data_IF_068086074555
#
_entry.id   IF_068086074555
#
_cell.length_a   1.000
_cell.length_b   1.000
_cell.length_c   1.000
_cell.angle_alpha   90.00
_cell.angle_beta   90.00
_cell.angle_gamma   90.00
#
_symmetry.space_group_name_H-M   'P 1'
#
loop_
_entity.id
_entity.type
_entity.pdbx_description
1 polymer ?
#
# COMPACT_ATOMS: atom_id res chain seq x y z
N UNK A 1 -4.71 15.64 27.59
CA UNK A 1 -4.89 14.91 26.30
C UNK A 1 -5.65 13.75 26.49
N UNK A 2 -6.91 13.91 25.80
CA UNK A 2 -7.71 12.60 26.03
C UNK A 2 -6.90 11.39 25.68
N UNK A 3 -6.80 10.03 26.05
CA UNK A 3 -5.93 9.36 25.21
C UNK A 3 -6.35 8.98 23.79
N UNK A 4 -7.81 8.78 23.63
CA UNK A 4 -8.02 8.66 22.03
C UNK A 4 -7.16 9.53 21.29
N UNK A 5 -6.79 10.65 21.60
CA UNK A 5 -6.44 11.58 20.58
C UNK A 5 -4.21 11.38 20.75
N UNK A 6 -4.25 10.56 21.82
CA UNK A 6 -2.73 10.13 21.46
C UNK A 6 -2.78 8.69 20.62
N UNK A 7 -3.38 8.27 20.98
CA UNK A 7 -3.52 7.20 19.81
C UNK A 7 -3.69 7.46 18.23
N UNK A 8 -4.57 8.27 18.06
CA UNK A 8 -4.71 8.75 16.86
C UNK A 8 -3.12 9.43 16.51
N UNK A 9 -2.62 10.11 16.79
CA UNK A 9 -1.10 10.97 16.54
C UNK A 9 -0.23 9.24 16.49
N UNK A 10 -0.06 9.01 17.35
CA UNK A 10 0.44 7.63 17.21
C UNK A 10 0.00 7.22 15.40
N UNK A 11 -1.16 6.34 15.13
CA UNK A 11 -1.20 5.83 14.22
C UNK A 11 -1.19 6.81 12.69
N UNK A 12 -1.05 8.14 12.87
CA UNK A 12 -0.62 8.62 11.77
C UNK A 12 0.99 9.12 11.56
N UNK A 13 1.72 8.90 13.12
CA UNK A 13 2.89 9.15 12.63
C UNK A 13 3.05 7.91 11.79
N UNK A 14 2.80 6.34 12.91
CA UNK A 14 3.41 5.33 11.86
C UNK A 14 2.78 5.26 10.52
N UNK A 15 1.30 5.16 9.92
CA UNK A 15 1.24 5.68 8.66
C UNK A 15 2.37 6.43 8.16
N UNK A 16 2.53 7.80 8.23
CA UNK A 16 3.73 8.16 7.38
C UNK A 16 5.26 7.43 7.46
N UNK A 17 5.29 6.90 9.03
CA UNK A 17 6.72 6.15 8.70
C UNK A 17 6.57 5.02 7.79
N UNK A 18 5.75 4.29 7.62
CA UNK A 18 5.39 3.20 6.36
C UNK A 18 4.93 3.54 4.98
N UNK A 19 4.57 4.72 4.56
CA UNK A 19 4.38 5.11 3.45
C UNK A 19 5.74 6.02 2.46
N UNK A 20 6.94 6.19 3.66
CA UNK A 20 8.26 6.61 3.37
C UNK A 20 8.95 5.22 2.89
N UNK A 21 8.79 4.30 4.20
CA UNK A 21 9.64 3.03 4.38
C UNK A 21 9.40 2.10 3.08
N UNK A 22 7.77 2.05 2.87
CA UNK A 22 7.20 1.29 1.62
C UNK A 22 7.10 2.00 0.28
N UNK A 23 7.62 2.65 0.05
CA UNK A 23 8.12 3.86 -0.99
C UNK A 23 6.43 3.95 -1.99
N UNK A 24 5.47 3.61 -0.71
CA UNK A 24 3.79 4.42 -1.21
C UNK A 24 4.13 5.36 -2.44
N UNK A 25 4.64 6.36 -2.80
CA UNK A 25 5.16 7.01 -3.70
C UNK A 25 5.37 6.58 -4.95
N UNK A 26 6.36 5.74 -4.62
CA UNK A 26 7.05 4.98 -6.26
C UNK A 26 5.62 3.57 -6.81
N UNK A 27 5.61 2.89 -5.63
CA UNK A 27 4.35 2.57 -6.45
C UNK A 27 2.96 3.07 -6.62
N UNK A 28 2.26 3.97 -6.65
CA UNK A 28 1.42 4.99 -7.29
C UNK A 28 2.16 5.08 -8.46
N UNK A 29 2.94 5.75 -8.77
CA UNK A 29 3.35 5.94 -10.29
C UNK A 29 3.64 4.88 -11.12
N UNK A 30 4.06 3.44 -10.28
CA UNK A 30 4.11 2.33 -11.41
C UNK A 30 2.71 1.87 -11.25
N UNK A 31 1.77 2.01 -10.77
CA UNK A 31 0.47 1.80 -10.34
C UNK A 31 -0.45 2.69 -11.64
N UNK A 32 0.03 3.97 -11.71
CA UNK A 32 -0.64 4.98 -12.38
C UNK A 32 -0.43 5.07 -13.94
N UNK A 33 1.43 4.61 -13.91
CA UNK A 33 1.33 4.41 -15.42
C UNK A 33 0.91 2.63 -16.40
N UNK A 34 0.45 2.21 -15.28
CA UNK A 34 0.29 1.07 -16.16
C UNK A 34 -1.36 1.02 -16.40
N UNK A 35 -1.69 2.17 -15.08
CA UNK A 35 -3.38 1.89 -15.94
C UNK A 35 -3.21 3.36 -16.67
N UNK A 36 -2.69 4.40 -16.68
CA UNK A 36 -2.72 4.93 -18.18
C UNK A 36 -2.31 4.30 -19.46
N UNK A 37 -1.50 3.54 -19.82
CA UNK A 37 -1.23 2.34 -20.83
C UNK A 37 -2.35 1.20 -21.31
N UNK A 38 -3.16 1.35 -19.89
CA UNK A 38 -4.32 0.71 -20.75
C UNK A 38 -5.31 0.96 -21.00
N UNK A 39 -5.50 2.05 -20.96
CA UNK A 39 -6.74 3.22 -20.74
C UNK A 39 -6.94 3.49 -22.28
N UNK A 40 -5.72 3.65 -23.02
CA UNK A 40 -5.68 3.82 -24.41
C UNK A 40 -6.56 2.84 -25.25
N UNK A 41 -6.21 1.66 -24.85
CA UNK A 41 -6.96 0.22 -25.74
C UNK A 41 -8.06 0.22 -25.15
N UNK A 42 -8.67 0.46 -24.01
CA UNK A 42 -10.16 0.53 -23.53
C UNK A 42 -10.68 1.66 -23.93
N UNK A 43 -10.16 2.69 -24.24
CA UNK A 43 -11.20 3.78 -24.86
C UNK A 43 -11.55 3.71 -26.26
N UNK A 44 -10.45 2.78 -27.28
CA UNK A 44 -10.04 2.32 -28.35
C UNK A 44 -11.98 1.88 -28.30
N UNK A 45 -11.69 0.32 -27.82
CA UNK A 45 -12.73 -0.73 -27.38
C UNK A 45 -13.67 -0.39 -26.96
N UNK A 46 -14.18 0.15 -26.18
CA UNK A 46 -15.24 1.15 -25.81
C UNK A 46 -15.81 2.54 -26.77
N UNK A 47 -14.88 2.58 -27.80
CA UNK A 47 -15.35 3.30 -29.15
C UNK A 47 -16.24 2.30 -29.89
N UNK A 48 -15.25 1.54 -30.50
CA UNK A 48 -15.66 0.73 -31.26
C UNK A 48 -17.08 -0.73 -31.22
N UNK A 49 -17.11 -0.81 -29.80
CA UNK A 49 -18.54 -1.18 -29.16
C UNK A 49 -19.54 -0.20 -29.52
N UNK A 50 -19.31 1.41 -29.01
CA UNK A 50 -20.37 2.04 -29.25
C UNK A 50 -20.95 2.60 -31.08
N UNK A 51 -19.66 2.25 -31.72
CA UNK A 51 -19.61 2.14 -33.70
C UNK A 51 -20.65 1.29 -33.79
N UNK A 52 -20.50 0.06 -33.52
CA UNK A 52 -21.51 -0.73 -33.57
C UNK A 52 -22.87 -0.72 -33.41
N UNK A 53 -23.01 0.33 -32.66
CA UNK A 53 -24.41 0.18 -32.35
C UNK A 53 -25.01 1.48 -33.16
N UNK A 54 -24.09 2.38 -34.03
CA UNK A 54 -24.42 3.10 -34.91
C UNK A 54 -24.83 4.34 -34.54
N UNK A 55 -24.00 5.09 -33.64
CA UNK A 55 -23.72 6.60 -33.29
C UNK A 55 -22.75 7.53 -34.01
N UNK A 56 -22.78 7.59 -34.61
CA UNK A 56 -21.98 8.48 -36.15
C UNK A 56 -21.85 9.41 -35.42
N UNK A 57 -22.41 10.39 -33.88
CA UNK A 57 -21.34 11.51 -33.75
C UNK A 57 -20.41 11.26 -33.05
N UNK A 58 -20.30 9.83 -32.38
CA UNK A 58 -18.89 9.35 -31.80
C UNK A 58 -17.77 9.40 -32.66
N UNK A 59 -18.20 8.99 -34.00
CA UNK A 59 -16.64 8.78 -34.81
C UNK A 59 -16.20 9.74 -35.04
N UNK A 60 -16.69 10.48 -35.59
CA UNK A 60 -16.50 12.43 -35.92
C UNK A 60 -15.39 12.62 -34.68
N UNK A 61 -16.25 12.58 -33.40
CA UNK A 61 -15.38 13.22 -32.23
C UNK A 61 -14.05 12.15 -31.93
N UNK A 62 -14.18 10.85 -31.91
CA UNK A 62 -12.96 10.12 -31.85
C UNK A 62 -12.05 10.54 -33.20
N UNK A 63 -11.93 10.99 -34.43
CA UNK A 63 -11.53 11.12 -35.43
C UNK A 63 -10.87 12.35 -35.06
N UNK A 64 -11.71 13.53 -34.43
CA UNK A 64 -11.15 14.90 -33.96
C UNK A 64 -10.03 14.70 -32.87
N UNK A 65 -9.92 14.12 -32.08
CA UNK A 65 -9.18 13.73 -30.81
C UNK A 65 -7.95 13.10 -30.91
N UNK A 66 -8.20 12.17 -31.86
CA UNK A 66 -6.67 11.23 -32.60
C UNK A 66 -5.95 12.57 -33.88
N UNK A 67 -6.87 13.43 -34.42
CA UNK A 67 -6.05 14.12 -34.98
C UNK A 67 -5.72 15.31 -34.14
N UNK A 68 -6.08 15.69 -33.02
CA UNK A 68 -5.56 16.87 -32.02
C UNK A 68 -4.32 16.16 -31.15
N UNK A 69 -4.15 14.54 -31.46
CA UNK A 69 -2.85 13.88 -30.95
C UNK A 69 -1.67 14.31 -31.98
N UNK A 70 -1.84 13.52 -32.95
CA UNK A 70 -1.16 13.90 -34.71
C UNK A 70 -2.11 13.70 -35.58
N UNK A 71 -1.72 14.53 -36.61
CA UNK A 71 -2.49 14.23 -38.01
C UNK A 71 -2.46 12.84 -38.75
N UNK A 72 -1.51 12.23 -38.24
CA UNK A 72 -0.99 10.37 -38.64
C UNK A 72 -2.20 9.66 -37.73
N UNK A 73 -2.26 10.09 -36.36
CA UNK A 73 -3.38 9.17 -35.74
C UNK A 73 -4.68 9.30 -36.28
N UNK A 74 -5.04 10.44 -36.63
CA UNK A 74 -5.77 10.87 -37.05
C UNK A 74 -6.55 10.10 -38.23
N UNK A 75 -5.63 9.78 -39.08
CA UNK A 75 -5.66 9.46 -40.61
C UNK A 75 -5.95 7.89 -40.36
N UNK A 76 -5.16 7.23 -39.26
CA UNK A 76 -5.19 6.46 -38.86
C UNK A 76 -6.21 5.70 -38.12
N UNK A 77 -6.99 6.28 -37.68
CA UNK A 77 -8.02 5.85 -37.10
C UNK A 77 -9.53 6.47 -38.14
N UNK A 78 -9.22 7.21 -38.89
CA UNK A 78 -10.52 7.30 -40.03
C UNK A 78 -10.50 6.08 -40.82
N UNK A 79 -8.93 5.62 -41.44
CA UNK A 79 -8.84 4.14 -42.01
C UNK A 79 -9.55 2.90 -41.29
N UNK A 80 -9.22 3.01 -40.29
CA UNK A 80 -9.50 1.82 -39.28
C UNK A 80 -10.99 1.90 -39.18
N UNK A 81 -11.73 2.95 -38.80
CA UNK A 81 -13.10 3.12 -38.39
C UNK A 81 -13.80 2.69 -39.80
N UNK A 82 -13.93 3.12 -40.93
CA UNK A 82 -14.48 2.85 -42.56
C UNK A 82 -13.96 2.05 -42.89
N UNK A 83 -12.99 0.76 -42.26
CA UNK A 83 -13.44 -0.52 -42.74
C UNK A 83 -13.42 -1.18 -41.89
N UNK A 84 -14.19 -2.54 -42.06
CA UNK A 84 -14.26 -3.93 -41.51
C UNK A 84 -13.25 -4.44 -40.82
N UNK A 85 -12.53 -4.56 -41.91
CA UNK A 85 -11.14 -5.01 -41.40
C UNK A 85 -10.22 -4.66 -40.55
N UNK A 86 -10.03 -3.20 -40.88
CA UNK A 86 -9.59 -2.36 -39.71
C UNK A 86 -10.37 -2.22 -38.13
N UNK A 87 -11.76 -2.17 -38.41
CA UNK A 87 -11.91 -2.49 -36.76
C UNK A 87 -11.74 -3.54 -36.49
N UNK A 88 -11.81 -4.66 -36.77
CA UNK A 88 -11.59 -6.40 -36.58
C UNK A 88 -10.10 -6.28 -36.17
N UNK A 89 -8.96 -5.68 -37.20
CA UNK A 89 -7.87 -6.12 -36.42
C UNK A 89 -7.24 -5.34 -35.37
N UNK A 90 -8.21 -4.04 -35.24
CA UNK A 90 -7.75 -3.11 -34.18
C UNK A 90 -8.29 -3.46 -32.49
N UNK A 91 -9.64 -4.11 -33.19
CA UNK A 91 -10.56 -5.08 -31.70
C UNK A 91 -9.49 -5.88 -30.92
N UNK A 92 -8.71 -6.59 -32.26
CA UNK A 92 -7.65 -7.81 -31.36
C UNK A 92 -6.44 -7.12 -31.34
N UNK A 93 -5.86 -6.31 -31.51
CA UNK A 93 -4.82 -5.96 -30.80
C UNK A 93 -5.10 -4.96 -29.88
N UNK A 94 -6.52 -4.07 -29.99
CA UNK A 94 -6.77 -3.41 -28.43
C UNK A 94 -7.17 -4.57 -27.17
N UNK A 95 -7.77 -5.52 -27.70
CA UNK A 95 -7.98 -6.37 -26.46
C UNK A 95 -6.48 -7.24 -25.99
N UNK A 96 -5.25 -7.54 -26.94
CA UNK A 96 -4.15 -8.17 -26.09
C UNK A 96 -3.48 -7.03 -25.66
N UNK A 97 -3.23 -5.90 -25.96
CA UNK A 97 -2.81 -4.87 -25.21
C UNK A 97 -3.18 -4.37 -24.10
N UNK A 98 -4.88 -4.87 -23.98
CA UNK A 98 -5.33 -4.05 -22.71
C UNK A 98 -5.64 -5.18 -21.61
N UNK A 99 -5.91 -6.39 -22.44
CA UNK A 99 -5.46 -7.41 -21.20
C UNK A 99 -4.14 -7.85 -20.69
N UNK A 100 -3.17 -7.45 -21.55
CA UNK A 100 -1.63 -7.16 -20.76
C UNK A 100 -1.22 -5.70 -19.56
N UNK A 101 -1.87 -5.26 -20.45
CA UNK A 101 -2.21 -3.80 -19.61
C UNK A 101 -2.93 -3.99 -18.04
N UNK A 102 -4.06 -4.63 -18.64
CA UNK A 102 -4.50 -4.76 -16.83
C UNK A 102 -4.12 -5.71 -16.69
N UNK A 103 -2.97 -6.75 -16.62
CA UNK A 103 -2.71 -7.70 -15.72
C UNK A 103 -1.44 -7.02 -15.37
N UNK A 104 -0.84 -6.14 -15.84
CA UNK A 104 0.31 -5.56 -15.39
C UNK A 104 -0.14 -4.50 -13.96
N UNK A 105 -1.47 -4.06 -14.01
CA UNK A 105 -1.93 -3.24 -13.66
C UNK A 105 -2.69 -3.41 -12.27
N UNK A 106 -3.27 -5.15 -12.07
CA UNK A 106 -3.71 -5.79 -11.09
C UNK A 106 -2.33 -6.68 -10.39
N UNK A 107 -1.29 -6.75 -11.22
CA UNK A 107 0.15 -7.40 -10.87
C UNK A 107 0.90 -6.06 -9.73
N UNK A 108 0.26 -5.17 -10.66
CA UNK A 108 1.10 -3.89 -9.58
C UNK A 108 0.43 -4.03 -8.56
N UNK A 109 -1.10 -3.80 -8.34
CA UNK A 109 -1.92 -3.22 -7.07
C UNK A 109 -1.15 -4.56 -6.14
N UNK A 110 -1.67 -5.76 -6.68
CA UNK A 110 -1.45 -6.84 -5.58
C UNK A 110 0.44 -6.57 -5.19
N UNK A 111 0.90 -6.57 -5.78
CA UNK A 111 2.34 -6.79 -5.11
C UNK A 111 2.50 -5.49 -4.35
N UNK A 112 2.24 -3.84 -4.76
CA UNK A 112 1.52 -2.92 -3.65
C UNK A 112 1.27 -3.12 -2.34
N UNK A 113 0.18 -4.16 -2.42
CA UNK A 113 -0.75 -4.48 -1.52
C UNK A 113 0.15 -5.70 -0.36
N UNK A 114 0.39 -6.28 -1.12
CA UNK A 114 1.62 -7.78 -0.20
C UNK A 114 2.69 -6.82 0.14
N UNK A 115 3.60 -6.00 -0.60
CA UNK A 115 4.75 -5.23 -0.19
C UNK A 115 4.22 -3.97 1.42
N UNK A 116 2.95 -3.49 1.36
CA UNK A 116 2.52 -2.71 2.47
C UNK A 116 2.68 -3.91 3.94
N UNK A 117 1.68 -4.92 3.17
CA UNK A 117 1.39 -6.16 4.20
C UNK A 117 2.93 -6.74 5.28
N UNK A 118 3.42 -6.48 4.04
CA UNK A 118 4.80 -7.53 4.03
C UNK A 118 4.96 -8.83 3.65
N UNK A 119 3.59 -9.46 3.07
CA UNK A 119 3.78 -10.80 2.82
C UNK A 119 4.77 -11.75 2.14
N UNK A 120 4.96 -12.52 2.29
CA UNK A 120 5.64 -13.41 1.58
C UNK A 120 4.65 -14.11 0.29
N UNK A 121 5.31 -13.49 -0.88
CA UNK A 121 4.82 -13.37 -1.97
C UNK A 121 5.06 -14.75 -2.74
N UNK A 122 3.72 -15.80 -2.23
CA UNK A 122 3.56 -16.71 -2.75
C UNK A 122 2.46 -17.61 -3.44
N UNK A 123 1.59 -16.37 -4.11
CA UNK A 123 0.52 -16.51 -5.02
C UNK A 123 0.99 -16.91 -6.60
N UNK A 124 0.08 -17.85 -6.83
CA UNK A 124 0.90 -18.44 -8.30
C UNK A 124 -0.14 -16.88 -9.78
N UNK A 125 0.00 -16.81 -10.44
CA UNK A 125 -0.39 -16.01 -11.70
C UNK A 125 -1.75 -16.24 -11.65
N UNK A 126 -2.23 -17.45 -11.64
CA UNK A 126 -3.79 -17.99 -11.23
C UNK A 126 -4.68 -16.95 -10.33
N UNK A 127 -4.01 -17.01 -9.12
CA UNK A 127 -4.66 -16.15 -8.33
C UNK A 127 -4.86 -15.43 -8.04
N UNK A 128 -3.37 -14.39 -8.69
CA UNK A 128 -3.95 -12.81 -9.19
C UNK A 128 -4.52 -12.41 -10.18
N UNK A 129 -4.43 -13.24 -10.68
CA UNK A 129 -5.72 -13.06 -12.14
C UNK A 129 -7.29 -13.24 -11.77
N UNK A 130 -7.70 -13.87 -11.29
CA UNK A 130 -8.86 -14.35 -9.90
C UNK A 130 -8.86 -13.09 -9.32
N UNK A 131 -8.08 -12.89 -8.83
CA UNK A 131 -8.46 -11.89 -7.58
C UNK A 131 -8.75 -10.44 -8.24
N UNK A 132 -7.90 -10.31 -9.21
CA UNK A 132 -7.90 -9.06 -10.48
C UNK A 132 -9.49 -9.19 -11.10
N UNK A 133 -10.16 -9.99 -11.56
CA UNK A 133 -10.97 -10.37 -12.34
C UNK A 133 -12.33 -9.98 -11.24
N UNK A 134 -12.10 -10.59 -10.16
CA UNK A 134 -13.22 -10.21 -8.74
C UNK A 134 -13.46 -8.54 -8.97
N UNK A 135 -12.16 -8.13 -8.64
CA UNK A 135 -12.16 -6.35 -8.49
C UNK A 135 -12.58 -5.90 -9.69
N UNK A 136 -12.72 -5.94 -10.74
CA UNK A 136 -13.16 -5.56 -11.85
C UNK A 136 -14.42 -5.81 -12.21
N UNK A 137 -14.95 -7.37 -11.81
CA UNK A 137 -16.43 -7.04 -11.47
C UNK A 137 -17.12 -6.18 -10.10
N UNK A 138 -16.94 -6.16 -9.43
CA UNK A 138 -16.42 -5.49 -8.66
C UNK A 138 -16.78 -3.93 -8.90
N UNK A 139 -15.80 -3.52 -9.27
CA UNK A 139 -15.75 -2.16 -9.80
C UNK A 139 -16.73 -2.47 -11.19
N UNK A 140 -16.79 -2.60 -11.89
CA UNK A 140 -18.05 -2.80 -13.10
C UNK A 140 -19.70 -2.50 -12.48
N UNK A 141 -19.85 -3.71 -11.00
CA UNK A 141 -21.23 -3.49 -10.55
C UNK A 141 -21.32 -2.16 -9.89
N UNK A 142 -20.08 -1.12 -9.46
CA UNK A 142 -20.11 -0.36 -8.10
C UNK A 142 -20.70 0.72 -9.66
N UNK A 143 -19.50 0.63 -10.50
CA UNK A 143 -20.24 2.01 -12.05
C UNK A 143 -21.59 2.11 -12.20
N UNK A 144 -22.13 0.73 -12.57
CA UNK A 144 -23.56 0.29 -12.81
C UNK A 144 -24.78 0.97 -11.80
N UNK A 145 -24.37 0.38 -10.55
CA UNK A 145 -24.87 0.98 -9.42
C UNK A 145 -24.72 2.79 -9.23
N UNK A 146 -24.23 3.05 -9.29
CA UNK A 146 -23.94 4.49 -9.27
C UNK A 146 -24.74 5.38 -10.25
N UNK A 147 -24.72 4.79 -11.62
CA UNK A 147 -25.50 5.50 -12.64
C UNK A 147 -27.19 5.09 -12.32
N UNK A 148 -27.00 3.71 -12.22
CA UNK A 148 -28.54 3.53 -11.72
C UNK A 148 -29.00 4.37 -10.74
N UNK A 149 -28.42 4.99 -9.55
CA UNK A 149 -28.62 5.28 -8.74
C UNK A 149 -29.00 6.64 -8.71
N UNK A 150 -28.03 7.52 -9.98
CA UNK A 150 -28.10 9.04 -10.27
C UNK A 150 -29.02 8.87 -11.21
N UNK A 151 -29.95 8.14 -11.75
CA UNK A 151 -30.78 8.17 -12.71
C UNK A 151 -32.28 8.27 -11.62
N UNK A 152 -32.57 7.01 -10.64
CA UNK A 152 -33.36 6.49 -9.52
C UNK A 152 -33.41 8.64 -8.73
N UNK A 153 -32.63 8.49 -8.50
CA UNK A 153 -32.22 10.12 -7.74
C UNK A 153 -33.03 11.58 -8.85
N UNK A 154 -32.67 11.35 -9.91
CA UNK A 154 -33.55 12.11 -11.19
C UNK A 154 -34.75 12.17 -11.10
N UNK A 155 -35.61 10.91 -10.83
CA UNK A 155 -36.96 10.78 -10.92
C UNK A 155 -37.42 11.40 -9.44
N UNK A 156 -36.83 12.14 -8.49
CA UNK A 156 -37.17 12.62 -7.58
C UNK A 156 -36.79 13.85 -7.11
N UNK A 157 -37.18 14.99 -8.07
CA UNK A 157 -36.38 16.61 -8.32
C UNK A 157 -37.28 17.51 -7.23
N UNK A 158 -37.82 17.24 -6.91
CA UNK A 158 -39.25 17.96 -5.76
C UNK A 158 -38.76 17.46 -4.23
N UNK A 159 -38.01 16.29 -4.50
CA UNK A 159 -37.30 16.12 -2.78
C UNK A 159 -35.98 16.95 -2.52
N UNK A 160 -36.60 17.65 -0.76
CA UNK A 160 -35.27 19.29 -0.66
C UNK A 160 -34.61 18.15 -0.02
N UNK A 161 -33.02 18.59 -0.69
CA UNK A 161 -31.95 18.53 0.04
C UNK A 161 -31.45 16.90 -0.59
N UNK A 162 -32.43 16.07 -1.51
CA UNK A 162 -32.05 15.12 -2.13
C UNK A 162 -30.34 14.96 -2.39
N UNK A 163 -30.08 15.91 -3.23
CA UNK A 163 -28.51 16.34 -3.82
C UNK A 163 -27.54 16.10 -2.79
N UNK A 164 -27.74 15.93 -1.51
CA UNK A 164 -27.18 16.01 -0.23
C UNK A 164 -26.78 14.36 -0.13
N UNK A 165 -27.36 13.19 -0.83
CA UNK A 165 -27.09 11.64 -0.44
C UNK A 165 -25.88 11.39 -1.76
N UNK A 166 -26.21 12.58 -2.26
CA UNK A 166 -25.25 11.91 -3.97
C UNK A 166 -23.54 11.53 -3.26
N UNK A 167 -23.31 12.35 -2.54
CA UNK A 167 -21.84 12.05 -2.25
C UNK A 167 -21.95 10.67 -1.13
N UNK A 168 -22.98 10.64 -0.11
CA UNK A 168 -22.72 9.32 0.55
C UNK A 168 -23.26 8.09 -0.34
N UNK A 169 -23.87 8.18 -1.30
CA UNK A 169 -24.25 7.02 -2.49
C UNK A 169 -22.78 6.93 -3.25
N UNK A 170 -21.90 7.86 -3.52
CA UNK A 170 -21.11 7.55 -4.07
C UNK A 170 -19.92 7.00 -3.04
N UNK A 171 -19.69 7.33 -1.81
CA UNK A 171 -18.79 6.67 -0.81
C UNK A 171 -18.78 5.07 -0.57
N UNK A 172 -20.18 4.66 -0.54
CA UNK A 172 -20.77 3.90 -0.27
C UNK A 172 -20.74 2.81 -1.69
N UNK A 173 -21.08 3.03 -2.46
CA UNK A 173 -20.50 2.36 -3.86
C UNK A 173 -18.97 2.57 -4.48
N UNK A 174 -18.07 3.16 -3.85
CA UNK A 174 -16.79 3.01 -3.47
C UNK A 174 -16.30 2.15 -2.50
N UNK A 175 -17.13 2.34 -1.73
CA UNK A 175 -16.59 1.02 -0.68
C UNK A 175 -17.07 0.02 -0.93
N UNK A 176 -18.21 -0.38 -1.84
CA UNK A 176 -18.28 -1.65 -2.41
C UNK A 176 -17.43 -2.24 -3.47
N UNK A 177 -16.79 -1.21 -4.18
CA UNK A 177 -15.90 -1.18 -5.18
C UNK A 177 -14.74 -1.62 -5.26
N UNK A 178 -14.26 -1.21 -3.94
CA UNK A 178 -12.83 -1.30 -3.26
C UNK A 178 -12.73 -2.00 -2.09
N UNK A 179 -13.31 -2.74 -1.33
CA UNK A 179 -13.17 -3.62 -0.94
C UNK A 179 -12.84 -5.11 -0.71
N UNK A 180 -13.32 -5.82 -2.12
CA UNK A 180 -12.68 -7.00 -3.07
C UNK A 180 -11.24 -6.72 -2.66
N UNK A 181 -10.60 -5.65 -3.34
CA UNK A 181 -9.30 -5.06 -3.41
C UNK A 181 -8.71 -5.28 -2.24
N UNK A 182 -9.08 -4.52 -0.99
CA UNK A 182 -8.41 -4.12 0.35
C UNK A 182 -8.54 -5.97 1.07
N UNK A 183 -9.10 -6.39 0.70
CA UNK A 183 -9.69 -7.75 1.16
C UNK A 183 -8.47 -9.13 0.35
N UNK A 184 -8.36 -9.26 -0.47
CA UNK A 184 -8.02 -10.16 -1.66
C UNK A 184 -6.17 -10.09 -1.74
N UNK A 185 -6.11 -8.27 -1.98
CA UNK A 185 -4.45 -8.58 -2.06
C UNK A 185 -3.52 -8.20 -1.34
N UNK A 186 -4.26 -8.06 0.20
CA UNK A 186 -2.74 -8.12 0.69
C UNK A 186 -2.10 -9.69 1.04
N UNK A 187 -2.52 -10.91 0.68
CA UNK A 187 -1.41 -12.11 0.45
C UNK A 187 -1.57 -12.18 2.03
N UNK A 188 -2.38 -11.95 3.01
CA UNK A 188 -2.23 -12.64 4.52
C UNK A 188 -3.76 -12.65 4.72
N UNK A 189 -3.74 -13.59 6.05
CA UNK A 189 -5.17 -14.02 6.65
C UNK A 189 -6.01 -11.91 7.16
N UNK A 190 -6.70 -11.67 6.64
CA UNK A 190 -7.14 -10.38 6.61
C UNK A 190 -8.96 -10.43 7.10
N UNK A 191 -9.55 -10.26 8.00
CA UNK A 191 -10.84 -10.04 8.45
C UNK A 191 -11.48 -8.73 7.70
N UNK A 192 -12.84 -8.49 7.71
CA UNK A 192 -13.78 -7.71 6.87
C UNK A 192 -13.41 -6.63 7.83
N UNK A 193 -13.01 -6.28 9.00
CA UNK A 193 -13.26 -5.31 10.26
C UNK A 193 -12.07 -4.76 10.27
N UNK A 194 -11.17 -5.70 9.73
CA UNK A 194 -9.25 -4.95 9.64
C UNK A 194 -9.22 -3.99 8.59
N UNK A 195 -9.49 -4.07 7.41
CA UNK A 195 -9.86 -3.94 5.52
C UNK A 195 -10.74 -2.72 5.93
N UNK A 196 -11.78 -2.73 6.40
CA UNK A 196 -12.79 -2.21 6.34
C UNK A 196 -12.34 -0.35 6.65
N UNK A 197 -11.18 0.22 7.65
CA UNK A 197 -11.11 1.52 7.92
C UNK A 197 -10.59 1.91 6.80
N UNK A 198 -9.57 1.21 6.36
CA UNK A 198 -8.56 1.68 4.72
C UNK A 198 -9.77 1.97 3.67
N UNK A 199 -10.55 1.14 3.58
CA UNK A 199 -11.58 1.00 2.10
C UNK A 199 -12.14 2.17 2.49
N UNK A 200 -12.87 2.63 3.48
CA UNK A 200 -13.87 3.73 3.87
C UNK A 200 -12.57 5.06 3.85
N UNK A 201 -11.37 4.88 4.08
CA UNK A 201 -10.63 5.88 3.85
C UNK A 201 -10.40 6.43 2.65
N UNK A 202 -10.25 5.00 1.36
CA UNK A 202 -10.21 5.37 0.13
C UNK A 202 -11.09 6.13 -0.43
N UNK A 203 -12.40 5.71 -0.34
CA UNK A 203 -13.21 5.93 -0.34
C UNK A 203 -14.04 7.23 -0.54
N UNK A 204 -13.65 7.69 0.43
CA UNK A 204 -13.13 9.31 1.31
C UNK A 204 -12.39 10.16 0.56
N UNK A 205 -11.55 9.63 0.60
CA UNK A 205 -10.20 10.01 0.13
C UNK A 205 -10.22 10.46 -1.74
N UNK A 206 -11.16 9.40 -2.09
CA UNK A 206 -11.23 9.23 -3.54
C UNK A 206 -12.41 10.38 -3.94
N UNK A 207 -13.28 10.35 -3.07
CA UNK A 207 -14.75 11.52 -3.38
C UNK A 207 -14.19 12.82 -3.29
N UNK A 208 -13.24 13.19 -2.08
CA UNK A 208 -12.52 14.27 -2.23
C UNK A 208 -11.09 14.48 -3.02
N UNK A 209 -10.94 14.06 -3.84
CA UNK A 209 -9.73 14.14 -4.46
C UNK A 209 -10.74 14.50 -5.79
N UNK A 210 -11.88 13.70 -6.55
CA UNK A 210 -12.65 14.51 -7.25
C UNK A 210 -12.80 15.70 -6.98
N UNK A 211 -13.53 16.64 -5.89
CA UNK A 211 -13.77 17.22 -5.66
C UNK A 211 -12.70 18.63 -6.00
N UNK A 212 -11.47 18.07 -5.70
CA UNK A 212 -10.12 19.18 -5.76
C UNK A 212 -10.06 18.75 -7.13
N UNK A 213 -9.98 17.90 -8.02
CA UNK A 213 -10.28 18.01 -9.54
C UNK A 213 -10.51 18.70 -10.63
N UNK A 214 -12.03 18.65 -9.69
CA UNK A 214 -13.34 19.61 -10.26
C UNK A 214 -12.58 20.89 -10.21
N UNK A 215 -12.42 21.35 -8.97
CA UNK A 215 -11.99 23.15 -8.33
C UNK A 215 -10.51 23.28 -9.60
N UNK A 216 -10.14 22.58 -9.63
CA UNK A 216 -8.18 23.01 -10.13
C UNK A 216 -8.73 22.84 -11.95
N UNK A 217 -9.79 22.27 -12.54
CA UNK A 217 -9.97 22.14 -14.00
C UNK A 217 -10.95 23.61 -13.94
N UNK A 218 -11.91 23.93 -13.11
CA UNK A 218 -12.74 25.02 -13.73
C UNK A 218 -11.44 26.02 -13.19
N UNK A 219 -10.41 26.40 -12.14
CA UNK A 219 -9.74 27.44 -11.92
C UNK A 219 -8.42 27.88 -13.25
N UNK A 220 -7.98 26.69 -13.23
CA UNK A 220 -7.23 26.57 -14.54
C UNK A 220 -7.63 26.75 -15.90
N UNK A 221 -8.96 26.87 -15.70
CA UNK A 221 -9.68 26.79 -17.02
C UNK A 221 -9.29 25.53 -18.35
N UNK A 222 -10.05 25.86 -19.50
CA UNK A 222 -9.54 25.39 -20.51
C UNK A 222 -7.97 25.70 -21.40
N UNK A 223 -7.35 26.48 -20.10
CA UNK A 223 -5.54 26.51 -20.70
C UNK A 223 -4.89 25.85 -21.05
N UNK A 224 -5.34 24.65 -20.50
CA UNK A 224 -4.66 23.59 -20.33
C UNK A 224 -5.34 23.09 -21.42
N UNK A 225 -5.85 22.97 -22.63
CA UNK A 225 -7.05 22.28 -23.68
C UNK A 225 -5.56 21.18 -24.80
N UNK A 226 -4.40 21.65 -24.82
CA UNK A 226 -3.76 20.94 -25.18
C UNK A 226 -3.59 19.22 -25.19
N UNK A 227 -3.63 18.29 -26.24
CA UNK A 227 -3.54 16.93 -25.78
C UNK A 227 -2.72 16.63 -24.48
N UNK A 228 -1.28 17.29 -24.61
CA UNK A 228 -0.41 17.26 -23.71
C UNK A 228 -1.04 17.48 -22.12
N UNK A 229 -2.01 18.81 -21.60
CA UNK A 229 -2.47 19.31 -20.42
C UNK A 229 -3.12 17.89 -19.95
N UNK A 230 -4.05 17.55 -21.06
CA UNK A 230 -5.29 16.42 -20.68
C UNK A 230 -4.66 15.07 -20.18
N UNK A 231 -3.43 14.75 -20.71
CA UNK A 231 -2.27 13.46 -20.16
C UNK A 231 -1.70 13.71 -18.93
N UNK A 232 -0.86 15.19 -18.96
CA UNK A 232 -0.93 15.19 -17.34
C UNK A 232 -1.81 15.09 -16.43
N UNK A 233 -2.92 16.00 -16.66
CA UNK A 233 -4.06 15.80 -15.89
C UNK A 233 -4.53 14.53 -15.26
N UNK A 234 -4.46 14.06 -16.44
CA UNK A 234 -4.84 11.64 -16.06
C UNK A 234 -4.16 11.48 -15.55
N UNK A 235 -2.48 11.75 -15.91
CA UNK A 235 -1.49 10.79 -15.22
C UNK A 235 -1.54 11.50 -13.90
N UNK A 236 -1.66 12.69 -13.42
CA UNK A 236 -1.43 13.19 -11.89
C UNK A 236 -2.94 12.47 -11.45
N UNK A 237 -3.95 12.42 -11.84
CA UNK A 237 -4.84 12.05 -11.11
C UNK A 237 -5.44 10.41 -10.93
N UNK A 238 -4.47 9.69 -11.98
CA UNK A 238 -4.14 8.82 -11.44
C UNK A 238 -3.14 8.16 -10.92
N UNK A 239 -2.32 9.39 -10.33
CA UNK A 239 -1.00 8.97 -9.48
C UNK A 239 -1.71 9.11 -8.13
N UNK A 240 -2.47 10.10 -8.12
CA UNK A 240 -2.89 10.85 -6.47
C UNK A 240 -4.34 9.68 -5.98
N UNK A 241 -5.43 9.36 -7.48
CA UNK A 241 -5.76 7.97 -6.87
C UNK A 241 -5.44 6.51 -6.67
N UNK A 242 -4.17 6.17 -6.74
CA UNK A 242 -3.11 5.56 -6.28
C UNK A 242 -2.65 5.63 -4.81
N UNK A 243 -2.04 7.02 -4.95
CA UNK A 243 -1.84 7.34 -3.43
C UNK A 243 -2.72 6.79 -2.33
N UNK A 244 -3.72 7.44 -2.60
CA UNK A 244 -5.23 7.60 -1.97
C UNK A 244 -5.44 6.34 -1.47
N UNK A 245 -5.51 5.11 -2.51
CA UNK A 245 -5.71 3.66 -2.30
C UNK A 245 -4.61 3.28 -1.35
N UNK A 246 -3.28 3.27 -1.47
CA UNK A 246 -2.05 2.65 -1.46
C UNK A 246 -2.37 3.32 0.27
N UNK A 247 -2.21 4.56 0.72
CA UNK A 247 -2.47 5.16 1.46
C UNK A 247 -3.53 4.35 3.00
N UNK A 248 -4.66 4.22 2.50
CA UNK A 248 -5.51 3.44 3.02
C UNK A 248 -5.34 1.66 3.17
N UNK A 249 -4.46 1.34 2.24
CA UNK A 249 -3.87 -0.10 2.55
C UNK A 249 -2.92 -0.02 3.52
N UNK A 250 -1.65 0.85 3.74
CA UNK A 250 -1.46 1.20 4.87
C UNK A 250 -1.78 1.64 6.29
N UNK A 251 -2.90 2.43 6.01
CA UNK A 251 -3.35 2.39 7.10
C UNK A 251 -4.22 1.36 7.70
N UNK A 252 -4.83 0.28 7.25
CA UNK A 252 -5.31 -0.77 7.53
C UNK A 252 -4.23 -1.68 8.04
N UNK A 253 -3.06 -1.88 7.45
CA UNK A 253 -1.80 -2.75 8.02
C UNK A 253 -1.37 -2.21 9.05
N UNK A 254 -1.36 -0.84 9.56
CA UNK A 254 -0.93 -0.21 10.48
C UNK A 254 -2.28 -0.78 11.69
N UNK A 255 -3.46 -0.42 11.43
CA UNK A 255 -4.21 -0.83 12.60
C UNK A 255 -4.39 -2.40 13.07
N UNK A 256 -3.89 -2.76 12.20
CA UNK A 256 -4.05 -4.87 12.30
C UNK A 256 -2.79 -4.97 12.81
N UNK A 257 -1.78 -4.46 12.80
CA UNK A 257 -0.01 -4.67 13.56
C UNK A 257 0.27 -5.54 12.27
N UNK A 258 0.13 -5.32 11.22
CA UNK A 258 0.70 -6.31 10.52
C UNK A 258 2.19 -5.89 9.49
N UNK A 259 2.31 -4.44 10.27
CA UNK A 259 3.35 -3.51 9.60
C UNK A 259 4.99 -4.68 10.20
N UNK A 260 5.85 -4.47 9.49
CA UNK A 260 7.50 -4.85 9.91
C UNK A 260 7.62 -4.10 10.56
N UNK A 261 7.27 -3.12 10.48
CA UNK A 261 7.80 -1.66 11.24
C UNK A 261 7.15 -1.26 12.78
N UNK A 262 6.30 -1.93 12.88
CA UNK A 262 5.97 -2.07 14.32
C UNK A 262 6.35 -3.78 15.16
N UNK A 263 6.91 -4.36 14.21
CA UNK A 263 7.82 -5.61 15.06
C UNK A 263 9.41 -5.17 14.96
N UNK A 264 9.74 -3.36 14.77
CA UNK A 264 11.14 -2.96 15.59
C UNK A 264 10.88 -2.18 16.35
N UNK A 265 9.78 -2.36 17.14
CA UNK A 265 9.51 -2.38 18.65
C UNK A 265 10.87 -3.49 18.81
N UNK A 266 12.10 -2.97 19.04
CA UNK A 266 12.99 -3.88 20.11
C UNK A 266 12.55 -4.83 20.49
N UNK A 267 13.01 -6.38 20.27
CA UNK A 267 12.99 -7.60 20.67
C UNK A 267 13.88 -7.39 21.84
N UNK A 268 13.44 -6.85 23.09
CA UNK A 268 13.98 -6.74 24.46
C UNK A 268 13.26 -8.01 24.82
N UNK A 269 14.30 -8.95 24.40
CA UNK A 269 14.39 -10.19 24.78
C UNK A 269 15.07 -10.42 26.36
N UNK A 270 13.94 -10.23 27.23
CA UNK A 270 14.29 -10.08 28.82
C UNK A 270 14.47 -12.03 29.28
N UNK A 271 15.29 -12.10 29.47
CA UNK A 271 15.51 -13.64 29.86
C UNK A 271 16.36 -13.63 31.25
N UNK A 272 15.44 -14.44 32.65
CA UNK A 272 15.91 -14.82 33.53
C UNK A 272 16.81 -16.23 33.22
N UNK A 273 18.15 -15.85 33.43
CA UNK A 273 19.31 -17.06 33.37
C UNK A 273 19.29 -17.34 34.90
N UNK A 274 19.43 -18.72 34.64
CA UNK A 274 20.31 -19.26 35.90
C UNK A 274 21.87 -19.34 36.06
N UNK A 275 23.00 -18.66 37.01
CA UNK A 275 24.66 -18.72 37.08
C UNK A 275 25.05 -19.78 35.42
N UNK A 276 24.50 -20.88 35.74
CA UNK A 276 25.37 -21.84 34.81
C UNK A 276 24.85 -21.28 33.16
N UNK A 277 23.49 -20.83 32.94
CA UNK A 277 23.49 -20.42 31.77
C UNK A 277 23.81 -19.17 31.28
N UNK A 278 23.72 -18.29 32.47
CA UNK A 278 24.69 -16.94 31.67
C UNK A 278 25.83 -16.77 31.91
N UNK A 279 26.89 -17.69 32.66
CA UNK A 279 28.17 -18.28 32.31
C UNK A 279 28.38 -18.63 30.75
N UNK A 280 27.39 -19.70 30.63
CA UNK A 280 27.66 -20.38 28.93
C UNK A 280 27.77 -18.95 27.87
N UNK A 281 26.18 -18.37 28.37
CA UNK A 281 26.33 -17.08 27.42
C UNK A 281 26.61 -16.24 27.28
N UNK A 282 27.27 -15.59 28.45
CA UNK A 282 28.65 -14.64 28.19
C UNK A 282 29.84 -15.49 27.33
N UNK A 283 30.02 -16.40 27.89
CA UNK A 283 31.07 -17.05 26.67
C UNK A 283 31.01 -17.25 25.28
N UNK A 284 29.98 -17.33 25.07
CA UNK A 284 29.12 -17.94 23.91
C UNK A 284 29.50 -16.38 22.55
N UNK A 285 28.79 -15.49 23.68
CA UNK A 285 28.44 -14.30 23.44
C UNK A 285 30.35 -13.62 22.94
N UNK A 286 30.94 -14.04 23.98
CA UNK A 286 32.38 -13.72 23.37
C UNK A 286 32.73 -14.17 22.22
N UNK A 287 33.12 -15.56 22.40
CA UNK A 287 33.48 -16.48 21.24
C UNK A 287 33.26 -16.04 19.66
N UNK A 288 31.65 -15.56 20.17
CA UNK A 288 31.07 -14.73 18.54
C UNK A 288 31.25 -13.32 18.08
N UNK A 289 31.25 -12.57 19.30
CA UNK A 289 32.18 -10.69 19.05
C UNK A 289 33.27 -10.68 18.80
N UNK A 290 34.45 -11.32 19.37
CA UNK A 290 35.81 -11.35 19.64
C UNK A 290 36.54 -12.92 18.40
N UNK A 291 35.74 -13.32 18.53
CA UNK A 291 35.94 -15.27 17.59
C UNK A 291 36.73 -16.18 18.38
N UNK A 292 36.81 -16.80 18.45
CA UNK A 292 38.08 -17.94 18.76
C UNK A 292 39.46 -17.41 18.57
N UNK A 293 40.40 -16.82 19.40
CA UNK A 293 41.31 -16.53 19.13
C UNK A 293 41.80 -17.50 20.16
N UNK A 294 43.23 -18.14 19.48
CA UNK A 294 44.04 -19.20 19.96
C UNK A 294 45.49 -18.59 20.64
N UNK A 295 45.26 -17.61 21.07
CA UNK A 295 45.81 -16.98 21.91
C UNK A 295 45.60 -15.81 22.88
N UNK A 296 44.97 -16.17 23.87
CA UNK A 296 44.76 -15.68 24.86
C UNK A 296 45.33 -16.51 26.06
N UNK A 297 46.75 -15.28 26.12
CA UNK A 297 47.67 -15.43 27.20
C UNK A 297 46.18 -15.16 28.44
N UNK A 298 46.33 -16.02 29.26
CA UNK A 298 45.59 -15.89 30.49
C UNK A 298 46.07 -14.48 31.21
N UNK A 299 45.29 -13.30 31.29
CA UNK A 299 44.98 -12.36 31.66
C UNK A 299 45.74 -13.23 32.95
N UNK A 300 47.01 -12.46 33.49
CA UNK A 300 47.29 -12.60 34.84
C UNK A 300 46.46 -12.36 35.80
N UNK A 301 45.18 -12.69 36.23
CA UNK A 301 44.58 -12.22 37.14
C UNK A 301 45.39 -12.08 38.08
N UNK A 302 45.66 -10.65 38.73
CA UNK A 302 46.58 -10.47 39.86
C UNK A 302 46.14 -11.50 41.29
N UNK A 303 46.84 -12.08 41.55
CA UNK A 303 46.97 -13.06 42.99
C UNK A 303 47.49 -12.03 44.09
N UNK A 304 46.62 -10.96 44.18
CA UNK A 304 46.60 -10.07 45.13
C UNK A 304 45.12 -10.37 45.68
N UNK A 305 45.76 -11.01 47.18
CA UNK A 305 44.42 -11.40 48.13
C UNK A 305 43.23 -10.40 48.27
N UNK A 306 43.71 -8.82 47.54
CA UNK A 306 42.97 -7.51 47.77
C UNK A 306 41.52 -7.86 46.69
N UNK A 307 41.86 -8.80 45.18
CA UNK A 307 41.31 -8.59 44.05
C UNK A 307 39.59 -9.57 44.38
N UNK A 308 40.51 -10.94 45.05
CA UNK A 308 39.31 -11.79 45.44
C UNK A 308 38.39 -11.53 46.58
N UNK A 309 38.73 -10.55 47.69
CA UNK A 309 38.08 -10.02 48.46
C UNK A 309 37.48 -9.05 48.20
N UNK A 310 37.61 -8.37 46.91
CA UNK A 310 36.53 -7.23 46.34
C UNK A 310 35.40 -8.19 45.37
N UNK A 311 35.14 -9.07 45.62
CA UNK A 311 34.20 -9.90 44.80
C UNK A 311 33.45 -10.79 46.37
N UNK A 312 33.12 -9.83 46.98
CA UNK A 312 32.64 -10.36 48.58
C UNK A 312 31.07 -11.23 48.65
N UNK A 313 30.41 -10.40 47.52
CA UNK A 313 29.18 -11.34 47.40
C UNK A 313 28.87 -11.45 46.31
N UNK A 314 28.17 -13.47 46.10
CA UNK A 314 27.86 -13.84 44.94
C UNK A 314 26.37 -13.42 44.07
N UNK A 315 26.35 -13.20 43.07
CA UNK A 315 25.18 -12.71 42.89
C UNK A 315 24.18 -13.77 42.21
N UNK A 316 22.63 -13.82 43.04
CA UNK A 316 22.14 -15.11 42.68
C UNK A 316 21.40 -15.48 41.87
N UNK A 317 20.99 -14.35 41.06
CA UNK A 317 20.40 -14.01 39.67
C UNK A 317 20.84 -13.10 38.77
N UNK A 318 21.43 -13.43 37.88
CA UNK A 318 21.95 -12.19 36.31
C UNK A 318 20.65 -12.32 35.30
N UNK A 319 19.89 -10.74 35.39
CA UNK A 319 19.40 -10.69 34.65
C UNK A 319 19.97 -10.09 33.28
N UNK A 320 19.59 -10.68 32.11
CA UNK A 320 20.34 -10.32 30.62
C UNK A 320 19.27 -9.96 29.79
N UNK A 321 19.66 -8.27 29.49
CA UNK A 321 18.92 -7.68 28.99
C UNK A 321 19.31 -7.54 27.25
N UNK A 322 18.76 -8.30 26.62
CA UNK A 322 19.61 -8.28 25.01
C UNK A 322 18.64 -7.23 24.20
N UNK A 323 18.99 -6.00 23.32
CA UNK A 323 18.50 -5.38 23.03
C UNK A 323 18.99 -5.14 21.68
N UNK A 324 18.70 -5.71 20.34
CA UNK A 324 18.79 -5.98 18.96
C UNK A 324 18.04 -4.47 18.24
N UNK A 325 18.45 -3.58 17.91
CA UNK A 325 18.02 -2.53 17.27
C UNK A 325 19.25 -2.55 15.67
N UNK A 326 17.96 -2.20 14.59
CA UNK A 326 18.52 -1.86 13.42
C UNK A 326 18.47 -1.00 13.33
N UNK A 327 20.32 -0.02 13.37
CA UNK A 327 20.63 1.15 13.32
C UNK A 327 20.92 1.49 11.96
N UNK A 328 20.40 2.74 10.76
CA UNK A 328 20.85 2.74 9.36
C UNK A 328 22.42 2.56 9.42
N UNK A 329 22.65 1.26 8.87
CA UNK A 329 23.88 1.33 8.49
C UNK A 329 24.67 -0.49 9.16
N UNK A 330 23.48 -1.29 9.59
CA UNK A 330 23.74 -2.42 10.37
C UNK A 330 23.12 -3.07 11.85
N UNK A 331 23.47 -4.21 11.88
CA UNK A 331 22.40 -4.49 13.26
C UNK A 331 23.16 -4.20 14.34
N UNK A 332 23.02 -3.28 15.89
CA UNK A 332 23.94 -2.92 16.36
C UNK A 332 23.32 -4.19 17.79
N UNK A 333 23.97 -4.23 18.68
CA UNK A 333 23.83 -5.54 19.69
C UNK A 333 24.03 -4.57 21.01
N UNK A 334 23.31 -4.70 21.85
CA UNK A 334 23.40 -4.03 23.20
C UNK A 334 23.10 -5.21 24.22
N UNK A 335 24.09 -5.29 24.83
CA UNK A 335 23.85 -6.53 26.36
C UNK A 335 23.89 -5.64 27.42
N UNK A 336 23.00 -5.72 28.33
CA UNK A 336 23.11 -5.09 29.46
C UNK A 336 22.69 -6.43 30.56
N UNK A 337 24.03 -6.81 31.81
CA UNK A 337 23.87 -7.62 32.21
C UNK A 337 23.70 -6.63 33.56
N UNK A 338 22.45 -7.25 34.22
CA UNK A 338 22.03 -6.56 35.39
C UNK A 338 22.33 -7.87 36.83
N UNK A 339 22.70 -7.96 37.93
CA UNK A 339 23.10 -8.30 38.89
C UNK A 339 22.34 -8.06 40.26
N UNK A 340 21.68 -8.73 40.79
CA UNK A 340 21.60 -7.85 42.05
C UNK A 340 22.26 -8.63 43.22
N UNK A 341 22.32 -8.06 44.55
CA UNK A 341 22.98 -8.37 45.39
C UNK A 341 22.00 -9.51 46.60
N UNK A 342 22.58 -10.52 47.13
CA UNK A 342 21.56 -11.12 48.21
C UNK A 342 21.40 -10.32 49.10
N UNK A 343 20.14 -9.28 49.03
CA UNK A 343 19.87 -8.78 50.59
C UNK A 343 18.85 -9.99 51.32
N UNK A 344 19.74 -10.79 51.72
CA UNK A 344 19.10 -11.90 52.83
C UNK A 344 17.66 -11.16 53.65
N UNK A 345 16.49 -11.88 53.30
CA UNK A 345 15.63 -11.75 53.82
C UNK A 345 15.58 -12.71 55.35
N UNK A 346 16.19 -11.84 56.14
CA UNK A 346 16.59 -11.77 57.52
C UNK A 346 16.14 -10.62 58.17
N UNK A 347 15.16 -10.15 58.23
CA UNK A 347 14.44 -9.76 59.52
C UNK A 347 13.59 -10.39 60.18
N UNK A 348 13.67 -11.32 61.25
CA UNK A 348 13.04 -11.30 62.50
C UNK A 348 12.17 -10.42 62.75
#
# INVERSE_FOLDING_TARGET
MSPSVQNGITVARSVRTEIQEKQVTFLAGSIAYHAFISLLPLLLLAFLAFAAIGNNNLQMQVISFANSLSPEIGELAKTTLNSEQGQASASIVGILTLTWGALKLFRGLDTAFSEIYAAEIDESILDQVRDGLIVLFALGIAVIATIVAGALLALFPAVPFIELLNPIVLIVALVIAFFPMYYLFPGVETTPREVLPGTIFAAVGWTALQGLFQIYVHVVGSSASGVLGAVLLLVTWLYFSGLVLLTGAVLNAVLAHQTKTADKQTETRQRSLNRDEAACYVRLVRERVFGRYERMEAIEVPTGESFLDSITERPATVELIEEISKADGGKQYEIRVRWNENSDENED
#
